data_IF_101080419108
#
_entry.id   IF_101080419108
#
_cell.length_a   1.000
_cell.length_b   1.000
_cell.length_c   1.000
_cell.angle_alpha   90.00
_cell.angle_beta   90.00
_cell.angle_gamma   90.00
#
_symmetry.space_group_name_H-M   'P 1'
#
loop_
_entity.id
_entity.type
_entity.pdbx_description
1 polymer ?
#
# COMPACT_ATOMS: atom_id res chain seq x y z
N UNK A 1 -6.79 1.58 -52.65
CA UNK A 1 -5.85 1.71 -51.94
C UNK A 1 -6.30 2.56 -50.97
N UNK A 2 -5.98 1.81 -49.59
CA UNK A 2 -6.28 1.65 -48.17
C UNK A 2 -7.40 3.25 -47.65
N UNK A 3 -7.99 2.89 -46.67
CA UNK A 3 -8.68 3.87 -45.65
C UNK A 3 -7.75 4.47 -44.54
N UNK A 4 -7.76 5.67 -44.23
CA UNK A 4 -7.45 6.37 -43.55
C UNK A 4 -8.12 6.80 -42.38
N UNK A 5 -8.90 6.09 -40.96
CA UNK A 5 -9.65 6.14 -39.91
C UNK A 5 -8.98 7.30 -38.97
N UNK A 6 -10.22 7.94 -38.92
CA UNK A 6 -10.14 9.49 -37.80
C UNK A 6 -10.11 8.68 -36.59
N UNK A 7 -8.88 8.73 -35.60
CA UNK A 7 -8.95 8.23 -34.19
C UNK A 7 -9.27 9.32 -33.33
N UNK A 8 -10.36 9.61 -33.21
CA UNK A 8 -10.91 11.12 -31.96
C UNK A 8 -10.64 10.21 -30.75
N UNK A 9 -9.65 10.52 -30.38
CA UNK A 9 -8.83 10.43 -28.68
C UNK A 9 -10.04 11.97 -27.98
N UNK A 10 -10.91 10.97 -27.81
CA UNK A 10 -11.74 11.70 -26.33
C UNK A 10 -10.68 11.52 -25.26
N UNK A 11 -10.88 12.94 -25.04
CA UNK A 11 -10.52 12.91 -23.26
C UNK A 11 -10.87 12.18 -22.52
N UNK A 12 -10.22 10.59 -21.53
CA UNK A 12 -10.52 9.92 -20.60
C UNK A 12 -11.60 11.31 -19.24
N UNK A 13 -12.72 11.39 -19.57
CA UNK A 13 -13.26 11.89 -18.63
C UNK A 13 -12.64 11.46 -17.36
N UNK A 14 -12.00 12.68 -16.70
CA UNK A 14 -11.83 12.48 -15.17
C UNK A 14 -12.40 12.16 -14.58
N UNK A 15 -13.03 10.87 -14.10
CA UNK A 15 -13.87 10.62 -12.89
C UNK A 15 -13.47 11.68 -11.82
N UNK A 16 -13.95 12.71 -11.12
CA UNK A 16 -13.74 13.05 -10.08
C UNK A 16 -13.63 11.80 -9.07
N UNK A 17 -12.37 11.53 -8.97
CA UNK A 17 -12.12 11.03 -7.64
C UNK A 17 -12.84 11.58 -6.61
N UNK A 18 -14.20 10.47 -6.32
CA UNK A 18 -15.26 10.75 -4.93
C UNK A 18 -14.33 11.21 -3.91
N UNK A 19 -14.59 12.17 -3.63
CA UNK A 19 -14.10 12.64 -2.21
C UNK A 19 -14.46 12.11 -1.18
N UNK A 20 -13.56 10.43 -1.12
CA UNK A 20 -14.14 9.85 0.24
C UNK A 20 -13.60 10.03 1.19
N UNK A 21 -15.26 10.70 1.99
CA UNK A 21 -15.03 11.39 3.99
C UNK A 21 -13.70 10.29 4.16
N UNK A 22 -12.52 10.66 4.10
CA UNK A 22 -11.63 10.38 5.24
C UNK A 22 -11.05 11.56 5.83
N UNK A 23 -11.17 11.85 7.42
CA UNK A 23 -10.15 12.91 8.05
C UNK A 23 -8.96 11.69 8.41
N UNK A 24 -8.11 11.94 9.22
CA UNK A 24 -6.99 11.51 9.59
C UNK A 24 -7.28 9.95 10.06
N UNK A 25 -7.07 8.83 8.97
CA UNK A 25 -7.07 7.66 9.92
C UNK A 25 -6.04 7.73 11.31
N UNK A 26 -7.06 7.04 12.42
CA UNK A 26 -5.73 7.29 13.76
C UNK A 26 -5.75 5.85 13.82
N UNK A 27 -4.68 5.87 13.78
CA UNK A 27 -3.57 4.34 13.75
C UNK A 27 -3.36 4.17 14.89
N UNK A 28 -4.18 3.08 15.42
CA UNK A 28 -4.07 2.81 17.46
C UNK A 28 -2.28 2.73 17.54
N UNK A 29 -2.16 2.28 19.03
CA UNK A 29 -0.42 2.58 19.12
C UNK A 29 -0.15 0.67 18.79
N UNK A 30 1.02 0.66 18.83
CA UNK A 30 1.48 -0.81 18.25
C UNK A 30 1.08 -2.02 19.10
N UNK A 31 0.87 -2.14 20.26
CA UNK A 31 -0.13 -3.36 21.24
C UNK A 31 -0.90 -3.31 20.41
N UNK A 32 -2.25 -1.73 20.63
CA UNK A 32 -3.62 -2.33 19.99
C UNK A 32 -4.04 -3.08 18.58
N UNK A 33 -3.16 -2.02 17.92
CA UNK A 33 -2.76 -2.39 16.13
C UNK A 33 -2.57 -4.06 16.19
N UNK A 34 -1.07 -4.77 16.53
CA UNK A 34 -1.43 -5.96 16.73
C UNK A 34 -2.28 -6.56 17.27
N UNK A 35 -2.88 -6.97 18.06
CA UNK A 35 -3.70 -7.35 18.69
C UNK A 35 -4.96 -7.52 17.61
N UNK A 36 -5.66 -6.15 16.96
CA UNK A 36 -6.80 -6.05 16.31
C UNK A 36 -6.40 -7.15 15.01
N UNK A 37 -4.95 -7.09 14.73
CA UNK A 37 -4.60 -7.78 13.81
C UNK A 37 -4.49 -9.16 13.78
N UNK A 38 -4.47 -9.85 14.91
CA UNK A 38 -3.96 -11.01 15.44
C UNK A 38 -5.87 -11.52 15.27
N UNK A 39 -6.73 -10.99 15.80
CA UNK A 39 -7.76 -10.85 16.23
C UNK A 39 -8.83 -11.28 14.94
N UNK A 40 -8.05 -10.37 14.18
CA UNK A 40 -9.33 -10.01 12.50
C UNK A 40 -8.64 -11.60 11.66
N UNK A 41 -7.34 -11.48 11.64
CA UNK A 41 -6.68 -13.03 10.87
C UNK A 41 -7.41 -14.14 11.64
N UNK A 42 -7.20 -14.55 13.09
CA UNK A 42 -8.52 -15.56 13.83
C UNK A 42 -9.68 -16.08 13.12
N UNK A 43 -10.19 -14.63 13.23
CA UNK A 43 -11.31 -14.39 12.18
C UNK A 43 -12.19 -14.99 11.47
N UNK A 44 -10.46 -14.81 10.23
CA UNK A 44 -10.78 -15.31 9.10
C UNK A 44 -10.22 -16.84 8.91
N UNK A 45 -10.09 -17.27 10.14
CA UNK A 45 -9.48 -18.91 10.31
C UNK A 45 -8.28 -18.87 9.74
N UNK A 46 -7.14 -17.87 10.09
CA UNK A 46 -6.06 -18.14 9.61
C UNK A 46 -5.38 -18.10 10.89
N UNK A 47 -4.05 -18.18 10.92
CA UNK A 47 -3.07 -18.17 12.34
C UNK A 47 -2.09 -17.13 11.94
N UNK A 48 -2.17 -15.81 12.51
CA UNK A 48 -1.46 -14.39 12.52
C UNK A 48 -0.09 -14.76 12.40
N UNK A 49 1.03 -14.66 11.53
CA UNK A 49 2.24 -14.71 11.36
C UNK A 49 3.00 -13.39 10.69
N UNK A 50 3.77 -13.25 11.59
CA UNK A 50 4.96 -11.76 11.37
C UNK A 50 5.57 -12.30 10.30
N UNK A 51 5.37 -11.59 8.57
CA UNK A 51 6.35 -11.84 7.52
C UNK A 51 7.99 -11.79 7.72
N UNK A 52 8.93 -11.72 7.13
CA UNK A 52 10.02 -11.49 6.96
C UNK A 52 10.33 -10.86 5.81
N UNK A 53 10.98 -9.40 6.27
CA UNK A 53 11.26 -9.18 5.39
C UNK A 53 12.62 -8.51 5.27
N UNK A 54 13.59 -8.24 4.27
CA UNK A 54 14.96 -7.72 4.07
C UNK A 54 15.78 -8.76 5.19
N UNK A 55 15.32 -9.89 5.59
CA UNK A 55 16.01 -11.04 6.53
C UNK A 55 15.54 -10.38 8.09
N UNK A 56 14.61 -9.59 8.16
CA UNK A 56 14.22 -9.32 9.52
C UNK A 56 12.59 -9.42 9.82
N UNK A 57 12.20 -9.90 11.14
CA UNK A 57 10.64 -9.81 11.15
C UNK A 57 10.06 -7.97 10.68
N UNK A 58 9.34 -8.37 9.63
CA UNK A 58 8.57 -7.14 9.15
C UNK A 58 7.78 -6.21 10.82
N UNK A 59 7.52 -5.03 11.02
CA UNK A 59 7.19 -4.31 11.72
C UNK A 59 5.30 -3.51 10.98
N UNK A 60 4.85 -4.86 10.99
CA UNK A 60 3.44 -4.28 10.33
C UNK A 60 2.78 -2.79 10.80
N UNK A 61 3.10 -2.41 11.96
CA UNK A 61 2.13 -1.02 12.66
C UNK A 61 3.18 -0.36 11.42
N UNK A 62 4.35 -0.39 11.47
CA UNK A 62 5.21 0.61 11.47
C UNK A 62 4.61 0.82 9.61
N UNK A 63 4.07 -0.19 8.77
CA UNK A 63 4.47 -0.20 7.47
C UNK A 63 3.06 0.17 7.31
N UNK A 64 1.68 -0.14 7.95
CA UNK A 64 0.42 0.38 8.19
C UNK A 64 0.67 1.66 8.36
N UNK A 65 1.26 2.47 9.32
CA UNK A 65 1.59 3.52 10.02
C UNK A 65 1.89 4.77 8.56
N UNK A 66 2.67 4.17 8.27
CA UNK A 66 3.13 5.06 6.70
C UNK A 66 2.35 5.03 5.99
N UNK A 67 1.87 3.52 5.15
CA UNK A 67 1.06 3.78 4.18
C UNK A 67 -0.48 4.55 4.77
N UNK A 68 -0.74 4.34 5.56
CA UNK A 68 -2.18 5.46 5.87
C UNK A 68 -1.77 7.02 5.80
N UNK A 69 -0.35 7.51 6.78
CA UNK A 69 -0.43 8.75 6.29
C UNK A 69 0.31 8.93 4.95
N UNK A 70 0.20 8.34 4.13
CA UNK A 70 0.61 8.63 2.57
C UNK A 70 -0.97 8.10 1.96
N UNK A 71 -2.01 8.31 2.48
CA UNK A 71 -3.16 8.14 2.18
C UNK A 71 -4.20 6.74 1.36
N UNK A 72 -2.89 5.80 2.43
CA UNK A 72 -3.74 4.38 2.07
C UNK A 72 -2.88 4.07 0.99
N UNK A 73 -3.52 2.60 0.87
CA UNK A 73 -2.75 1.70 -0.12
C UNK A 73 -2.84 1.86 -1.69
N UNK A 74 -4.06 2.41 -2.28
CA UNK A 74 -3.91 2.72 -3.18
C UNK A 74 -3.28 3.42 -3.90
N UNK A 75 -3.15 4.95 -2.80
CA UNK A 75 -2.39 6.23 -3.13
C UNK A 75 -0.57 5.84 -3.30
N UNK A 76 -0.30 4.94 -2.16
CA UNK A 76 1.27 4.19 -2.42
C UNK A 76 1.19 3.48 -3.67
N UNK A 77 -0.11 2.49 -3.80
CA UNK A 77 0.56 1.84 -4.95
C UNK A 77 0.46 2.46 -6.31
N UNK A 78 -0.45 3.21 -6.29
CA UNK A 78 -0.42 4.11 -7.87
C UNK A 78 0.64 5.46 -8.39
N UNK A 79 0.82 5.99 -7.01
CA UNK A 79 2.00 6.45 -7.03
C UNK A 79 3.56 5.97 -6.92
N UNK A 80 3.79 4.37 -7.13
CA UNK A 80 4.57 3.94 -6.67
C UNK A 80 5.87 4.28 -5.79
N UNK A 81 5.07 4.46 -4.00
CA UNK A 81 5.57 5.06 -3.62
C UNK A 81 6.25 3.93 -2.14
N UNK A 82 6.48 2.89 -2.78
CA UNK A 82 7.06 1.51 -2.10
C UNK A 82 8.22 1.58 -1.75
N UNK A 83 9.00 1.98 -2.57
CA UNK A 83 10.46 2.17 -1.90
C UNK A 83 10.33 3.25 -1.31
N UNK A 84 10.20 4.46 -0.75
CA UNK A 84 9.94 5.63 0.25
C UNK A 84 9.03 4.95 1.37
N UNK A 85 7.99 4.04 1.26
CA UNK A 85 7.95 3.25 2.62
C UNK A 85 8.72 2.17 2.94
N UNK A 86 9.36 1.55 2.36
CA UNK A 86 10.47 0.71 2.62
C UNK A 86 11.83 1.61 3.19
N UNK A 87 12.09 2.92 3.07
CA UNK A 87 12.95 3.60 3.24
C UNK A 87 12.63 3.88 4.82
N UNK A 88 11.55 4.22 5.39
CA UNK A 88 11.13 5.04 6.31
C UNK A 88 11.47 3.36 7.44
N UNK A 89 10.90 2.46 6.80
CA UNK A 89 11.33 0.82 7.71
C UNK A 89 12.83 0.57 8.05
N UNK A 90 13.84 1.16 7.63
CA UNK A 90 15.59 1.36 7.31
C UNK A 90 15.72 -0.28 6.84
N UNK A 91 14.87 -1.02 6.14
CA UNK A 91 15.21 -1.83 5.43
C UNK A 91 16.32 -1.62 4.20
N UNK A 92 17.11 -2.60 4.22
CA UNK A 92 18.40 -3.16 3.09
C UNK A 92 17.90 -3.07 1.67
N UNK A 93 17.04 -2.50 0.68
CA UNK A 93 16.76 -2.94 -0.16
C UNK A 93 17.81 -3.58 -1.38
N UNK A 94 19.22 -3.55 -0.69
CA UNK A 94 20.10 -4.06 -1.25
C UNK A 94 20.25 -5.46 -2.07
N UNK A 95 19.51 -5.99 -3.50
CA UNK A 95 19.85 -7.43 -3.08
C UNK A 95 18.09 -7.80 -3.33
N UNK A 96 17.48 -6.64 -3.24
CA UNK A 96 15.48 -7.31 -3.13
C UNK A 96 14.89 -6.79 -4.74
N UNK A 97 14.57 -7.74 -5.30
CA UNK A 97 13.68 -7.76 -7.45
C UNK A 97 13.00 -7.39 -6.96
N UNK A 98 11.93 -7.57 -6.10
CA UNK A 98 10.80 -7.32 -6.21
C UNK A 98 10.42 -6.42 -5.29
N UNK A 99 10.70 -5.84 -4.48
CA UNK A 99 10.28 -4.86 -3.67
C UNK A 99 9.64 -3.52 -4.64
N UNK A 100 9.38 -3.59 -5.89
CA UNK A 100 9.31 -2.05 -6.24
C UNK A 100 9.00 -2.21 -7.81
N UNK A 101 8.78 -3.53 -8.36
CA UNK A 101 7.99 -3.60 -9.40
C UNK A 101 6.62 -3.52 -9.03
N UNK A 102 6.15 -1.99 -9.16
CA UNK A 102 4.54 -1.76 -9.76
C UNK A 102 4.80 -0.53 -10.26
#
# INVERSE_FOLDING_TARGET
GSAAKPSKHTPRAERPLERGANGPVQVPDEATFMNLLESFTLRLGQKFRVPTFCHSPLNMHKVFAEVQSRGGYNMVTEQKLWKDVCRTLHCDLKGQTSASFS
#
